data_IF_902617141838
#
_entry.id   IF_902617141838
#
_cell.length_a   1.000
_cell.length_b   1.000
_cell.length_c   1.000
_cell.angle_alpha   90.00
_cell.angle_beta   90.00
_cell.angle_gamma   90.00
#
_symmetry.space_group_name_H-M   'P 1'
#
loop_
_entity.id
_entity.type
_entity.pdbx_description
1 polymer ?
#
# COMPACT_ATOMS: atom_id res chain seq x y z
N UNK A 1 -9.25 -1.68 1.98
CA UNK A 1 -8.12 -0.23 1.38
C UNK A 1 -7.10 -0.10 2.39
N UNK A 2 -6.13 0.17 2.18
CA UNK A 2 -4.77 0.01 3.19
C UNK A 2 -4.76 1.59 3.40
N UNK A 3 -5.13 1.62 4.67
CA UNK A 3 -4.71 3.06 5.37
C UNK A 3 -3.23 3.64 5.45
N UNK A 4 -2.45 2.56 5.59
CA UNK A 4 -0.92 2.94 5.96
C UNK A 4 -0.15 1.36 5.49
N UNK A 5 1.15 1.85 5.54
CA UNK A 5 1.96 0.70 4.80
C UNK A 5 2.70 0.45 5.84
N UNK A 6 2.96 -0.71 5.84
CA UNK A 6 3.86 -1.27 7.28
C UNK A 6 4.97 -2.11 6.87
N UNK A 7 5.59 -2.40 7.38
CA UNK A 7 6.99 -3.35 7.43
C UNK A 7 7.17 -3.79 8.44
N UNK A 8 7.78 -4.53 8.94
CA UNK A 8 8.42 -5.52 9.91
C UNK A 8 9.99 -4.73 10.32
N UNK A 9 10.39 -4.40 11.05
CA UNK A 9 12.10 -4.27 10.98
C UNK A 9 12.84 -5.20 11.49
N UNK A 10 13.81 -5.40 10.68
CA UNK A 10 15.42 -6.41 11.20
C UNK A 10 16.06 -5.76 12.58
N UNK A 11 16.03 -4.61 13.00
CA UNK A 11 16.78 -4.27 14.13
C UNK A 11 16.02 -3.96 14.76
N UNK A 12 16.54 -3.36 16.17
CA UNK A 12 15.85 -3.42 17.05
C UNK A 12 15.11 -2.09 17.30
N UNK A 13 14.34 -1.45 18.35
CA UNK A 13 13.60 -0.07 18.26
C UNK A 13 14.30 0.90 17.95
N UNK A 14 15.49 0.76 19.09
CA UNK A 14 16.17 2.00 18.77
C UNK A 14 16.94 2.54 17.92
N UNK A 15 17.68 1.30 17.07
CA UNK A 15 18.32 1.25 15.91
C UNK A 15 16.81 1.73 14.67
N UNK A 16 16.12 1.58 14.83
CA UNK A 16 14.67 1.05 13.81
C UNK A 16 14.42 3.16 14.06
N UNK A 17 14.63 3.12 15.04
CA UNK A 17 14.25 4.83 15.40
C UNK A 17 15.43 5.73 14.68
N UNK A 18 16.75 5.48 14.85
CA UNK A 18 17.61 6.09 14.40
C UNK A 18 17.63 6.35 12.85
N UNK A 19 17.50 5.04 12.46
CA UNK A 19 17.24 4.12 10.77
C UNK A 19 16.32 5.43 9.73
N UNK A 20 14.97 5.80 10.86
CA UNK A 20 13.83 6.28 10.48
C UNK A 20 14.32 7.71 10.09
N UNK A 21 15.00 8.21 11.32
CA UNK A 21 15.56 10.05 11.23
C UNK A 21 16.46 9.69 9.86
N UNK A 22 17.15 8.96 9.88
CA UNK A 22 18.65 8.82 8.62
C UNK A 22 17.85 8.75 7.11
N UNK A 23 16.53 8.32 7.23
CA UNK A 23 16.16 7.77 6.01
C UNK A 23 15.49 8.75 5.25
N UNK A 24 14.60 9.22 6.07
CA UNK A 24 13.76 10.86 6.01
C UNK A 24 14.72 11.96 5.63
N UNK A 25 15.63 12.12 6.52
CA UNK A 25 17.14 13.34 5.98
C UNK A 25 17.18 12.91 4.46
N UNK A 26 17.65 11.71 4.27
CA UNK A 26 18.17 11.33 2.87
C UNK A 26 16.81 11.44 1.93
N UNK A 27 15.72 11.51 2.26
CA UNK A 27 14.54 11.38 1.01
C UNK A 27 14.38 13.30 1.32
N UNK A 28 15.19 13.92 1.70
CA UNK A 28 14.32 15.36 1.71
C UNK A 28 13.06 15.63 2.61
N UNK A 29 13.12 15.00 3.72
CA UNK A 29 12.24 14.95 4.49
C UNK A 29 12.52 16.10 5.97
N UNK A 30 11.42 16.52 6.04
CA UNK A 30 11.77 17.31 7.53
C UNK A 30 10.98 16.84 8.27
N UNK A 31 12.11 16.61 9.39
CA UNK A 31 10.98 15.69 10.67
C UNK A 31 10.04 17.41 11.74
N UNK A 32 9.11 17.46 11.42
CA UNK A 32 8.00 18.45 12.26
C UNK A 32 8.17 18.47 13.57
N UNK A 33 7.77 16.87 13.82
CA UNK A 33 7.45 17.03 15.30
C UNK A 33 7.51 15.24 15.57
N UNK A 34 7.91 15.03 16.85
CA UNK A 34 7.96 13.69 17.43
C UNK A 34 7.10 13.37 18.62
N UNK A 35 6.12 12.44 18.69
CA UNK A 35 5.56 12.32 19.79
C UNK A 35 5.63 10.71 20.14
N UNK A 36 5.68 10.74 21.92
CA UNK A 36 5.64 9.25 22.46
C UNK A 36 4.38 8.54 22.33
N UNK A 37 3.53 7.46 21.82
CA UNK A 37 2.37 6.66 22.22
C UNK A 37 2.68 6.55 23.27
N UNK A 38 1.00 6.43 23.65
CA UNK A 38 0.98 5.56 25.08
C UNK A 38 1.13 4.47 25.56
N UNK A 39 1.32 4.12 26.62
CA UNK A 39 2.14 2.98 27.01
C UNK A 39 2.79 2.67 26.47
N UNK A 40 3.93 3.36 26.23
CA UNK A 40 5.40 3.28 25.60
C UNK A 40 5.56 2.41 24.06
N UNK A 41 3.86 2.24 23.37
CA UNK A 41 4.05 1.17 22.33
C UNK A 41 4.50 2.08 21.46
N UNK A 42 5.26 2.81 21.12
CA UNK A 42 5.97 3.30 19.96
C UNK A 42 6.24 5.28 19.86
N UNK A 43 6.78 5.75 19.14
CA UNK A 43 6.62 6.91 18.36
C UNK A 43 6.17 7.53 17.21
N UNK A 44 5.77 8.41 17.11
CA UNK A 44 4.89 9.15 16.03
C UNK A 44 5.91 10.26 15.21
N UNK A 45 6.22 10.42 13.97
CA UNK A 45 6.55 11.50 13.47
C UNK A 45 5.66 12.14 12.24
N UNK A 46 6.08 13.47 12.40
CA UNK A 46 5.09 13.54 11.72
C UNK A 46 6.71 14.51 10.61
N UNK A 47 5.92 14.15 9.56
CA UNK A 47 6.75 14.76 8.30
C UNK A 47 6.61 15.54 7.02
N UNK A 48 7.30 16.32 6.81
CA UNK A 48 6.90 16.94 5.41
C UNK A 48 8.22 17.18 4.30
N UNK A 49 7.69 17.59 3.45
CA UNK A 49 8.33 18.03 1.84
C UNK A 49 8.54 19.41 1.20
N UNK A 50 9.06 20.02 1.88
CA UNK A 50 8.29 21.34 1.49
C UNK A 50 7.54 21.67 -0.13
N UNK A 51 8.30 20.91 -1.15
CA UNK A 51 7.94 20.93 -2.28
C UNK A 51 6.94 20.05 -3.12
N UNK A 52 6.37 18.62 -1.77
CA UNK A 52 4.97 18.45 -1.77
C UNK A 52 3.96 19.13 -1.20
N UNK A 53 4.15 19.87 -0.41
CA UNK A 53 3.26 20.93 0.30
C UNK A 53 3.18 22.41 -0.45
N UNK A 54 3.84 22.54 -1.55
CA UNK A 54 4.21 23.29 -2.33
C UNK A 54 2.89 23.36 -3.23
N UNK A 55 3.38 22.17 -3.90
CA UNK A 55 1.87 21.51 -5.16
C UNK A 55 0.86 21.49 -4.58
N UNK A 56 0.74 20.74 -3.49
CA UNK A 56 -0.59 20.30 -2.40
C UNK A 56 -1.47 21.82 -2.40
N UNK A 57 -0.40 22.88 -2.03
CA UNK A 57 -1.67 24.46 -1.49
C UNK A 57 -1.77 25.02 -3.11
N UNK A 58 -1.04 24.72 -4.02
CA UNK A 58 -1.32 25.64 -5.28
C UNK A 58 -2.59 25.43 -5.61
N UNK A 59 -3.18 24.31 -5.72
CA UNK A 59 -3.91 23.72 -5.95
C UNK A 59 -5.30 23.53 -5.07
N UNK A 60 -5.08 23.42 -3.60
CA UNK A 60 -6.19 23.71 -2.85
C UNK A 60 -5.94 24.31 -1.62
N UNK A 61 -5.79 25.37 -0.97
CA UNK A 61 -5.21 25.62 0.35
C UNK A 61 -6.21 25.00 1.73
N UNK A 62 -7.57 24.42 1.62
CA UNK A 62 -8.31 23.80 2.27
C UNK A 62 -7.44 22.24 2.56
N UNK A 63 -6.53 21.74 1.45
CA UNK A 63 -5.94 20.15 1.76
C UNK A 63 -4.40 20.36 2.75
N UNK A 64 -4.47 21.60 3.35
CA UNK A 64 -3.18 22.22 4.77
C UNK A 64 -3.30 20.84 5.88
N UNK A 65 -5.26 20.77 5.89
CA UNK A 65 -5.35 20.25 7.04
C UNK A 65 -5.20 18.40 7.10
N UNK A 66 -5.03 18.28 5.67
CA UNK A 66 -4.35 16.70 5.19
C UNK A 66 -3.22 16.51 5.58
N UNK A 67 -2.15 17.76 5.76
CA UNK A 67 -0.61 17.58 6.10
C UNK A 67 -0.58 17.87 7.44
N UNK A 68 0.67 17.23 7.92
CA UNK A 68 1.72 16.72 7.26
C UNK A 68 1.44 14.91 7.35
N UNK A 69 2.45 14.28 6.65
CA UNK A 69 2.52 12.66 6.53
C UNK A 69 2.72 12.39 7.80
N UNK A 70 2.82 11.21 8.29
CA UNK A 70 2.89 10.57 9.15
C UNK A 70 3.80 9.43 9.29
N UNK A 71 4.46 9.39 10.32
CA UNK A 71 5.65 8.13 9.85
C UNK A 71 5.94 7.43 12.21
N UNK A 72 5.22 5.96 11.83
CA UNK A 72 5.18 5.84 12.97
C UNK A 72 6.23 4.76 12.99
N UNK A 73 6.49 4.71 14.18
CA UNK A 73 7.82 2.91 14.91
C UNK A 73 7.17 2.23 15.89
N UNK A 74 6.74 1.38 15.47
CA UNK A 74 5.80 0.70 16.78
C UNK A 74 6.43 -0.17 17.80
N UNK A 75 5.99 -0.98 18.96
CA UNK A 75 6.40 -1.68 19.41
C UNK A 75 5.14 -2.86 19.64
N UNK A 76 5.23 -4.05 18.97
CA UNK A 76 4.03 -4.69 19.21
C UNK A 76 4.53 -6.52 19.40
N UNK A 77 4.24 -6.97 20.01
CA UNK A 77 4.27 -8.59 20.18
C UNK A 77 5.74 -9.09 20.16
N UNK A 78 6.57 -8.24 20.85
CA UNK A 78 7.79 -8.45 20.52
C UNK A 78 8.95 -7.61 18.72
N UNK A 79 8.10 -7.05 18.13
CA UNK A 79 8.24 -6.78 17.02
C UNK A 79 8.45 -5.87 16.99
N UNK A 80 8.92 -5.05 16.06
CA UNK A 80 9.24 -3.43 15.75
C UNK A 80 8.85 -3.13 14.32
N UNK A 81 7.96 -2.71 14.36
CA UNK A 81 6.87 -2.13 13.33
C UNK A 81 6.81 -0.63 12.71
N UNK A 82 7.41 -0.55 11.48
CA UNK A 82 7.44 0.87 10.83
C UNK A 82 6.39 1.28 9.85
N UNK A 83 5.56 2.23 9.95
CA UNK A 83 4.81 2.42 9.43
C UNK A 83 4.53 4.07 8.61
N UNK A 84 3.78 3.81 7.60
CA UNK A 84 3.28 5.26 6.78
C UNK A 84 2.07 5.53 6.26
N UNK A 85 1.52 6.95 6.18
CA UNK A 85 0.32 7.18 5.86
C UNK A 85 0.18 6.53 4.22
N UNK A 86 -0.60 5.92 3.79
CA UNK A 86 -0.73 5.69 2.34
C UNK A 86 -1.50 7.31 1.76
N UNK A 87 -0.34 8.17 1.03
CA UNK A 87 -0.71 9.40 0.20
C UNK A 87 -1.77 9.13 -1.11
N UNK A 88 -1.47 7.54 -1.93
CA UNK A 88 -2.07 7.18 -2.91
C UNK A 88 -3.63 7.71 -2.55
N UNK A 89 -4.08 7.56 -1.56
CA UNK A 89 -5.76 7.92 -1.17
C UNK A 89 -6.30 9.46 -1.43
N UNK A 90 -5.35 10.34 -0.77
CA UNK A 90 -5.47 11.43 -1.31
C UNK A 90 -5.92 11.95 -2.71
N UNK A 91 -4.84 10.89 -3.73
CA UNK A 91 -5.32 11.08 -5.17
C UNK A 91 -6.48 10.31 -5.51
N UNK A 92 -6.76 9.72 -4.84
CA UNK A 92 -8.24 9.24 -5.09
C UNK A 92 -9.22 9.17 -4.76
N UNK A 93 -9.35 10.05 -3.76
CA UNK A 93 -10.82 11.41 -3.14
C UNK A 93 -10.50 12.94 -3.55
N UNK A 94 -9.36 13.52 -4.68
CA UNK A 94 -9.39 14.20 -4.80
C UNK A 94 -8.71 14.46 -6.68
N UNK A 95 -9.67 14.63 -7.31
CA UNK A 95 -9.94 14.34 -8.52
C UNK A 95 -9.26 15.77 -9.48
N UNK A 96 -7.82 15.85 -9.20
CA UNK A 96 -6.91 16.48 -9.33
C UNK A 96 -5.91 15.82 -9.80
N UNK A 97 -5.55 15.83 -11.15
CA UNK A 97 -3.78 15.16 -11.77
C UNK A 97 -2.91 15.74 -11.12
N UNK A 98 -2.84 16.85 -10.47
CA UNK A 98 -1.28 17.35 -9.78
C UNK A 98 -1.16 16.75 -8.45
N UNK A 99 -2.51 16.64 -7.54
CA UNK A 99 -2.55 15.97 -6.77
C UNK A 99 -2.34 14.35 -6.45
N UNK A 100 -2.85 13.96 -7.67
CA UNK A 100 -2.59 12.75 -8.22
C UNK A 100 -1.39 12.27 -8.22
N UNK A 101 -0.62 12.63 -9.23
CA UNK A 101 0.92 12.65 -9.06
C UNK A 101 1.95 12.90 -8.11
N UNK A 102 1.51 14.13 -7.68
CA UNK A 102 2.29 14.44 -6.33
C UNK A 102 2.06 12.89 -4.94
N UNK A 103 0.64 12.62 -4.78
CA UNK A 103 0.22 11.97 -4.10
C UNK A 103 0.86 10.10 -3.84
N UNK A 104 1.14 10.00 -5.80
CA UNK A 104 1.75 8.74 -6.15
C UNK A 104 3.33 8.69 -5.98
N UNK A 105 3.84 9.94 -5.66
CA UNK A 105 5.43 10.19 -5.73
C UNK A 105 6.04 10.47 -4.41
N UNK A 106 4.90 10.85 -3.37
CA UNK A 106 5.49 10.79 -2.09
C UNK A 106 4.86 9.30 -1.68
N UNK A 107 3.90 8.43 -2.08
CA UNK A 107 3.81 7.06 -1.73
C UNK A 107 5.06 6.38 -1.96
N UNK A 108 5.23 6.18 -2.73
CA UNK A 108 6.43 5.65 -3.12
C UNK A 108 7.83 6.25 -2.29
N UNK A 109 7.86 7.49 -2.23
CA UNK A 109 9.05 7.90 -1.10
C UNK A 109 8.84 7.65 0.45
N UNK A 110 7.85 7.45 0.46
CA UNK A 110 7.19 6.78 2.19
C UNK A 110 7.58 5.60 1.90
N UNK A 111 7.25 4.67 1.42
CA UNK A 111 7.11 3.10 1.09
C UNK A 111 8.55 2.67 0.74
N UNK A 112 9.51 3.33 0.19
CA UNK A 112 11.09 3.17 0.08
C UNK A 112 11.85 3.57 1.40
N UNK A 113 11.18 4.75 2.10
CA UNK A 113 11.63 4.65 3.13
C UNK A 113 11.69 4.03 4.39
N UNK A 114 10.41 3.26 4.75
CA UNK A 114 9.90 2.43 5.75
C UNK A 114 10.58 1.19 5.17
N UNK A 115 11.16 0.45 3.70
CA UNK A 115 11.35 -0.60 3.70
C UNK A 115 12.82 0.07 4.35
N UNK A 116 13.93 1.11 3.61
CA UNK A 116 15.39 1.29 4.35
C UNK A 116 15.35 0.99 5.57
N UNK A 117 14.74 1.93 6.42
CA UNK A 117 14.31 1.96 7.83
C UNK A 117 14.46 0.65 8.48
N UNK A 118 13.45 0.04 8.31
CA UNK A 118 13.51 -1.34 8.34
C UNK A 118 14.55 -2.80 8.26
N UNK A 119 15.66 -2.30 7.38
CA UNK A 119 16.48 -3.07 6.59
C UNK A 119 15.80 -4.21 5.60
N UNK A 120 14.66 -4.26 4.92
CA UNK A 120 13.98 -4.90 4.18
C UNK A 120 13.82 -4.27 2.90
N UNK A 121 13.39 -5.48 1.43
CA UNK A 121 13.13 -4.67 0.17
C UNK A 121 11.89 -4.79 0.29
N UNK A 122 11.27 -4.55 -0.96
CA UNK A 122 10.33 -3.55 -1.24
C UNK A 122 9.12 -4.84 -1.05
N UNK A 123 7.69 -4.65 -1.04
CA UNK A 123 6.76 -5.79 -0.92
C UNK A 123 7.18 -6.83 -2.30
N UNK A 124 7.14 -8.37 -2.12
CA UNK A 124 7.22 -8.82 -3.56
C UNK A 124 5.45 -9.74 -2.93
N UNK A 125 5.11 -9.89 -4.29
CA UNK A 125 4.04 -11.00 -4.64
C UNK A 125 4.19 -12.36 -4.81
N UNK A 126 3.50 -12.75 -3.16
CA UNK A 126 3.78 -14.31 -3.01
C UNK A 126 2.82 -15.33 -3.44
N UNK A 127 1.69 -14.73 -3.58
CA UNK A 127 0.05 -15.47 -4.00
C UNK A 127 -0.49 -14.87 -4.36
N UNK A 128 -0.83 -14.89 -6.14
CA UNK A 128 -2.44 -14.62 -6.50
C UNK A 128 -3.61 -15.33 -6.49
N UNK A 129 -4.47 -15.01 -6.26
CA UNK A 129 -5.48 -16.07 -6.28
C UNK A 129 -6.88 -14.93 -7.35
N UNK A 130 -7.19 -15.21 -8.30
CA UNK A 130 -8.23 -14.91 -9.18
C UNK A 130 -10.08 -15.91 -9.06
N UNK A 131 -10.35 -14.89 -8.45
CA UNK A 131 -12.05 -15.31 -8.12
C UNK A 131 -13.04 -14.86 -9.36
N UNK A 132 -13.46 -15.85 -9.83
CA UNK A 132 -13.77 -16.10 -10.83
C UNK A 132 -15.32 -16.67 -11.38
N UNK A 133 -15.90 -17.00 -12.45
CA UNK A 133 -17.36 -17.70 -12.64
C UNK A 133 -17.45 -18.53 -14.02
N UNK A 134 -17.56 -19.28 -13.96
CA UNK A 134 -17.89 -20.03 -15.31
C UNK A 134 -18.54 -19.72 -16.25
N UNK A 135 -19.18 -18.33 -16.43
CA UNK A 135 -19.52 -17.62 -17.60
C UNK A 135 -19.64 -16.64 -17.60
N UNK A 136 -18.10 -15.72 -16.89
CA UNK A 136 -18.09 -14.28 -16.61
C UNK A 136 -16.93 -14.17 -17.63
N UNK A 137 -17.24 -13.64 -18.39
CA UNK A 137 -16.61 -12.94 -19.64
C UNK A 137 -15.29 -12.19 -19.09
N UNK A 138 -15.41 -11.13 -18.92
CA UNK A 138 -14.28 -10.52 -18.16
C UNK A 138 -13.18 -10.98 -17.27
N UNK A 139 -13.66 -12.56 -16.21
CA UNK A 139 -12.58 -13.09 -15.77
C UNK A 139 -12.15 -14.14 -17.06
N UNK A 140 -12.16 -14.39 -17.75
CA UNK A 140 -11.40 -14.61 -18.70
C UNK A 140 -10.44 -14.08 -19.67
N UNK A 141 -11.32 -12.68 -19.52
CA UNK A 141 -9.85 -11.70 -20.39
C UNK A 141 -8.48 -11.34 -19.16
N UNK A 142 -9.07 -10.99 -18.17
CA UNK A 142 -8.32 -11.14 -16.85
C UNK A 142 -7.22 -12.47 -16.53
N UNK A 143 -7.96 -13.69 -16.75
CA UNK A 143 -6.92 -14.63 -16.87
C UNK A 143 -6.20 -14.92 -18.17
N UNK A 144 -6.39 -14.59 -19.28
CA UNK A 144 -5.50 -14.33 -20.39
C UNK A 144 -4.87 -13.43 -20.58
N UNK A 145 -4.73 -12.30 -20.05
CA UNK A 145 -3.84 -11.04 -19.83
C UNK A 145 -3.03 -11.57 -18.40
N UNK A 146 -3.13 -12.58 -17.31
CA UNK A 146 -2.21 -12.90 -16.55
C UNK A 146 -1.55 -13.70 -17.36
N UNK A 147 -1.78 -14.88 -18.02
CA UNK A 147 -1.10 -15.79 -19.02
C UNK A 147 -0.71 -15.11 -19.87
N UNK A 148 -0.39 -14.37 -20.77
CA UNK A 148 0.03 -13.22 -21.90
C UNK A 148 1.35 -12.59 -21.03
N UNK A 149 1.33 -12.32 -19.51
CA UNK A 149 2.45 -11.82 -18.54
C UNK A 149 3.06 -13.09 -17.76
N UNK A 150 2.79 -14.27 -18.42
CA UNK A 150 3.72 -15.36 -17.78
C UNK A 150 3.46 -15.08 -16.12
N UNK A 151 2.19 -14.90 -15.62
CA UNK A 151 2.26 -14.91 -14.31
C UNK A 151 1.24 -15.74 -13.78
N UNK A 152 2.22 -16.62 -12.86
CA UNK A 152 1.36 -17.67 -12.06
C UNK A 152 0.57 -17.23 -11.24
N UNK A 153 -0.84 -17.80 -11.07
CA UNK A 153 -2.30 -17.74 -10.47
C UNK A 153 -2.85 -18.72 -9.87
N UNK A 154 -3.69 -18.82 -8.70
CA UNK A 154 -4.60 -19.65 -8.91
C UNK A 154 -6.24 -19.28 -9.69
N UNK A 155 -6.74 -20.12 -10.39
CA UNK A 155 -8.07 -19.88 -10.35
C UNK A 155 -8.91 -20.13 -9.76
N UNK A 156 -9.58 -19.90 -9.41
CA UNK A 156 -10.77 -20.13 -7.95
C UNK A 156 -12.03 -20.03 -8.66
N UNK A 157 -13.43 -21.06 -9.39
CA UNK A 157 -14.45 -20.69 -10.02
C UNK A 157 -15.41 -20.58 -8.29
N UNK A 158 -16.12 -19.54 -8.21
CA UNK A 158 -17.04 -19.13 -6.94
C UNK A 158 -18.56 -20.04 -6.94
N UNK A 159 -18.31 -20.02 -8.35
CA UNK A 159 -20.23 -20.85 -8.83
C UNK A 159 -20.43 -22.28 -8.78
N UNK A 160 -18.90 -22.96 -8.18
CA UNK A 160 -19.00 -24.36 -8.28
C UNK A 160 -18.26 -24.51 -7.07
N UNK A 161 -18.00 -23.70 -6.24
CA UNK A 161 -17.08 -23.36 -4.78
C UNK A 161 -17.66 -22.32 -4.29
N UNK A 162 -18.33 -22.85 -3.56
CA UNK A 162 -19.50 -21.76 -1.77
C UNK A 162 -18.68 -21.24 -0.86
N UNK A 163 -17.69 -22.02 -0.30
CA UNK A 163 -16.59 -21.74 0.78
C UNK A 163 -15.89 -20.63 0.04
N UNK A 164 -15.28 -20.79 -1.05
CA UNK A 164 -14.29 -19.75 -1.81
C UNK A 164 -15.58 -18.49 -2.20
N UNK A 165 -16.73 -18.64 -2.77
CA UNK A 165 -17.44 -17.31 -2.70
C UNK A 165 -17.79 -16.38 -1.47
N UNK A 166 -18.50 -17.35 -0.73
CA UNK A 166 -18.14 -16.90 0.82
C UNK A 166 -16.82 -16.02 1.09
N UNK A 167 -15.73 -16.69 1.22
CA UNK A 167 -14.42 -16.13 1.58
C UNK A 167 -14.12 -14.53 0.67
N UNK A 168 -14.55 -14.76 -0.54
CA UNK A 168 -14.18 -13.65 -1.58
C UNK A 168 -15.00 -12.19 -0.80
N UNK A 169 -16.65 -12.85 -0.39
CA UNK A 169 -17.11 -11.77 -0.04
C UNK A 169 -17.18 -11.33 1.35
N UNK A 170 -16.30 -11.87 2.16
CA UNK A 170 -15.99 -11.48 3.58
C UNK A 170 -14.61 -11.02 3.78
N UNK A 171 -14.08 -11.42 2.63
CA UNK A 171 -13.07 -10.30 2.60
C UNK A 171 -12.98 -9.11 2.13
N UNK A 172 -13.91 -9.08 1.23
CA UNK A 172 -14.12 -7.23 -0.24
C UNK A 172 -15.38 -7.16 -0.15
N UNK A 173 -16.35 -7.23 0.46
CA UNK A 173 -17.69 -7.23 0.35
C UNK A 173 -18.31 -6.95 -0.60
N UNK A 174 -17.88 -7.71 -2.29
CA UNK A 174 -17.98 -8.20 -3.40
C UNK A 174 -18.44 -9.60 -3.46
N UNK A 175 -19.63 -9.01 -4.03
CA UNK A 175 -20.61 -10.43 -4.56
C UNK A 175 -19.98 -10.79 -6.37
N UNK A 176 -19.55 -10.06 -7.01
CA UNK A 176 -19.28 -9.44 -8.33
C UNK A 176 -18.02 -9.83 -8.76
N UNK A 177 -17.58 -10.76 -9.67
CA UNK A 177 -16.21 -11.20 -10.18
C UNK A 177 -16.01 -10.44 -11.33
N UNK A 178 -14.43 -10.69 -12.02
CA UNK A 178 -13.05 -11.19 -11.12
C UNK A 178 -13.51 -10.11 -9.95
N UNK A 179 -12.35 -10.93 -9.44
CA UNK A 179 -11.74 -10.40 -7.57
C UNK A 179 -10.73 -11.05 -7.97
N UNK A 180 -9.45 -10.12 -8.18
CA UNK A 180 -7.97 -10.28 -7.92
C UNK A 180 -7.08 -10.47 -6.39
N UNK A 181 -6.97 -11.22 -5.48
CA UNK A 181 -6.52 -10.98 -4.11
C UNK A 181 -4.74 -11.28 -4.64
N UNK A 182 -4.25 -10.53 -4.04
CA UNK A 182 -2.63 -10.69 -3.77
C UNK A 182 -2.31 -10.71 -2.60
N UNK A 183 -1.49 -12.06 -2.46
CA UNK A 183 -0.60 -11.99 -0.96
C UNK A 183 0.86 -11.38 -1.24
N UNK A 184 0.90 -10.98 -0.05
CA UNK A 184 2.47 -10.38 -0.22
C UNK A 184 3.19 -10.92 0.29
N UNK A 185 4.52 -10.76 0.39
CA UNK A 185 5.80 -11.77 1.42
C UNK A 185 5.93 -11.20 3.11
N UNK A 186 5.02 -10.57 3.50
CA UNK A 186 4.77 -10.08 4.80
C UNK A 186 3.07 -10.32 5.27
N UNK A 187 2.85 -11.29 4.49
CA UNK A 187 1.08 -11.49 4.51
C UNK A 187 -0.08 -10.33 5.04
N UNK A 188 0.32 -9.14 4.24
CA UNK A 188 -0.54 -8.34 3.95
C UNK A 188 -1.35 -8.90 1.99
N UNK A 189 -2.61 -8.51 2.46
CA UNK A 189 -3.37 -8.29 0.71
C UNK A 189 -4.08 -7.59 0.60
N UNK A 190 -4.15 -7.39 -0.66
CA UNK A 190 -4.43 -6.58 -1.90
C UNK A 190 -5.64 -7.12 -2.78
N UNK A 191 -7.02 -6.52 -2.90
CA UNK A 191 -7.54 -6.94 -3.63
C UNK A 191 -8.50 -6.66 -4.87
N UNK A 192 -8.16 -6.35 -6.27
CA UNK A 192 -8.64 -5.40 -7.01
C UNK A 192 -9.65 -6.00 -7.33
N UNK A 193 -10.86 -5.15 -7.42
CA UNK A 193 -12.18 -5.44 -7.96
C UNK A 193 -12.31 -5.15 -9.73
N UNK A 194 -12.86 -6.09 -10.43
CA UNK A 194 -12.77 -6.11 -11.44
C UNK A 194 -11.81 -6.35 -12.54
N UNK A 195 -11.80 -6.61 -14.18
CA UNK A 195 -10.66 -6.21 -14.40
C UNK A 195 -9.41 -4.97 -14.37
N UNK A 196 -9.00 -4.58 -13.42
CA UNK A 196 -8.40 -2.93 -13.90
C UNK A 196 -6.63 -3.56 -14.48
N UNK A 197 -6.28 -3.36 -15.53
CA UNK A 197 -5.36 -3.63 -15.99
C UNK A 197 -4.37 -2.72 -16.00
N UNK A 198 -4.49 -1.48 -15.86
CA UNK A 198 -3.21 -0.68 -14.88
C UNK A 198 -3.06 -0.55 -13.47
N UNK A 199 -4.22 -0.97 -12.48
CA UNK A 199 -3.96 -1.64 -11.46
C UNK A 199 -3.13 -2.68 -11.47
N UNK A 200 -3.04 -3.88 -12.22
CA UNK A 200 -2.74 -5.00 -12.47
C UNK A 200 -0.99 -4.57 -12.72
N UNK A 201 -0.90 -3.94 -13.61
CA UNK A 201 0.39 -3.75 -14.02
C UNK A 201 1.03 -2.95 -13.06
N UNK A 202 0.57 -2.23 -12.52
CA UNK A 202 1.76 -1.44 -11.36
C UNK A 202 2.05 -2.63 -10.18
N UNK A 203 1.04 -3.25 -9.45
CA UNK A 203 1.37 -3.79 -8.81
C UNK A 203 2.09 -5.44 -9.05
N UNK A 204 2.02 -5.96 -10.01
CA UNK A 204 2.62 -6.99 -11.03
C UNK A 204 3.75 -6.46 -11.36
N UNK A 205 4.16 -5.19 -11.16
CA UNK A 205 5.64 -4.99 -12.28
C UNK A 205 5.76 -4.89 -13.42
N UNK A 206 4.91 -5.48 -13.94
CA UNK A 206 5.19 -5.92 -15.58
C UNK A 206 4.44 -4.79 -16.20
N UNK A 207 4.85 -4.94 -18.08
CA UNK A 207 4.90 -3.70 -18.35
C UNK A 207 3.15 -3.69 -19.25
N UNK A 208 2.66 -2.57 -19.77
CA UNK A 208 1.15 -2.82 -20.17
C UNK A 208 1.49 -2.63 -21.57
#
# INVERSE_FOLDING_TARGET
MNLAYFRESTFSYEETLKNVKKEAEKASLKILGEADLPNNQGKLFNICNEFWMGNILTVDKNLIGLLPCSLVVLKKDKKVLVGASNASLLGKVIQDKAIFETAKNVDKTLKELVNKSCGVGPLTVKKIKLYATTTCPYCKIEASWLDSQKIKYEYTLVDLNQEAGEEMVRKTGQMGVPVTEIVYDNGEEEYIIGFDRQRLSEVLQVKN
#
